data_IF_275598466773
#
_entry.id   IF_275598466773
#
_cell.length_a   1.000
_cell.length_b   1.000
_cell.length_c   1.000
_cell.angle_alpha   90.00
_cell.angle_beta   90.00
_cell.angle_gamma   90.00
#
_symmetry.space_group_name_H-M   'P 1'
#
loop_
_entity.id
_entity.type
_entity.pdbx_description
1 polymer ?
#
# COMPACT_ATOMS: atom_id res chain seq x y z
N UNK A 1 0.32 14.25 1.95
CA UNK A 1 0.92 13.72 0.90
C UNK A 1 1.57 13.02 1.58
N UNK A 2 1.67 11.76 0.98
CA UNK A 2 2.38 10.33 1.62
C UNK A 2 3.55 10.81 0.08
N UNK A 3 4.72 9.81 0.96
CA UNK A 3 5.90 9.47 0.05
C UNK A 3 6.43 8.15 0.34
N UNK A 4 6.69 7.62 -0.58
CA UNK A 4 7.25 6.02 -0.76
C UNK A 4 8.31 5.76 -1.48
N UNK A 5 9.63 5.48 -0.88
CA UNK A 5 10.70 5.53 -1.37
C UNK A 5 11.14 3.57 -1.21
N UNK A 6 11.33 2.95 -2.44
CA UNK A 6 11.77 1.75 -2.11
C UNK A 6 12.61 1.01 -3.20
N UNK A 7 13.34 0.28 -2.84
CA UNK A 7 14.59 -0.35 -4.04
C UNK A 7 14.02 -1.64 -3.42
N UNK A 8 14.07 -2.59 -5.14
CA UNK A 8 13.40 -3.76 -5.37
C UNK A 8 14.58 -4.73 -5.71
N UNK A 9 15.03 -5.29 -5.14
CA UNK A 9 15.91 -6.76 -6.00
C UNK A 9 15.66 -8.13 -5.27
N UNK A 10 14.84 -9.28 -6.20
CA UNK A 10 14.92 -10.23 -5.50
C UNK A 10 16.07 -11.07 -5.37
N UNK A 11 16.80 -10.62 -5.50
CA UNK A 11 18.20 -11.72 -6.04
C UNK A 11 18.94 -11.00 -4.77
N UNK A 12 18.57 -10.07 -3.67
CA UNK A 12 19.55 -9.90 -2.64
C UNK A 12 18.99 -10.42 -1.37
N UNK A 13 19.71 -9.96 -0.39
CA UNK A 13 19.66 -10.53 1.16
C UNK A 13 18.53 -9.71 1.61
N UNK A 14 18.26 -8.69 0.85
CA UNK A 14 17.11 -7.87 1.59
C UNK A 14 16.67 -7.16 0.51
N UNK A 15 15.59 -8.65 0.13
CA UNK A 15 14.71 -8.03 -1.43
C UNK A 15 14.09 -7.33 -1.76
N UNK A 16 13.52 -6.40 -0.83
CA UNK A 16 12.59 -5.04 -0.80
C UNK A 16 13.77 -4.06 0.44
N UNK A 17 13.45 -2.87 0.14
CA UNK A 17 13.71 -2.21 1.33
C UNK A 17 13.28 -1.01 1.19
N UNK A 18 12.39 -0.20 1.85
CA UNK A 18 10.66 0.81 1.74
C UNK A 18 11.81 1.87 3.06
N UNK A 19 11.22 3.31 2.49
CA UNK A 19 10.95 4.11 3.49
C UNK A 19 9.97 4.64 3.54
N UNK A 20 9.47 5.41 4.09
CA UNK A 20 7.96 5.83 3.50
C UNK A 20 7.37 6.97 5.19
N UNK A 21 6.71 8.21 4.91
CA UNK A 21 5.96 9.03 5.32
C UNK A 21 4.24 9.16 5.15
N UNK A 22 3.94 9.10 6.04
CA UNK A 22 2.23 9.50 5.94
C UNK A 22 2.15 10.78 6.41
N UNK A 23 1.27 11.42 5.38
CA UNK A 23 0.88 12.75 5.63
C UNK A 23 -0.46 12.83 5.80
N UNK A 24 -0.91 12.64 7.24
CA UNK A 24 -2.60 12.94 7.60
C UNK A 24 -2.35 13.78 9.00
N UNK A 25 -4.05 14.20 8.94
CA UNK A 25 -4.63 15.57 9.59
C UNK A 25 -3.96 15.05 11.04
N UNK A 26 -3.71 15.13 12.34
CA UNK A 26 -3.11 15.21 13.42
C UNK A 26 -4.17 14.89 14.41
N UNK A 27 -5.82 15.40 13.65
CA UNK A 27 -6.77 14.93 14.81
C UNK A 27 -7.21 13.50 14.27
N UNK A 28 -6.88 12.78 13.21
CA UNK A 28 -7.25 11.13 12.94
C UNK A 28 -6.24 10.50 13.48
N UNK A 29 -7.24 9.97 14.52
CA UNK A 29 -7.29 9.21 15.77
C UNK A 29 -6.00 7.70 14.96
N UNK A 30 -5.17 7.53 15.13
CA UNK A 30 -4.49 6.06 14.53
C UNK A 30 -3.61 5.69 15.91
N UNK A 31 -3.50 4.26 15.59
CA UNK A 31 -2.44 3.61 16.46
C UNK A 31 -1.28 3.13 16.08
N UNK A 32 0.15 3.39 16.72
CA UNK A 32 1.59 3.01 16.43
C UNK A 32 1.58 1.09 15.76
N UNK A 33 2.45 1.16 15.28
CA UNK A 33 2.58 0.03 14.53
C UNK A 33 2.84 -1.37 15.57
N UNK A 34 2.34 -2.28 15.53
CA UNK A 34 2.14 -3.25 16.51
C UNK A 34 1.52 -4.77 15.99
N UNK A 35 1.75 -5.48 16.59
CA UNK A 35 0.62 -7.15 15.85
C UNK A 35 -0.76 -6.67 16.56
N UNK A 36 -0.93 -7.01 15.53
CA UNK A 36 -2.85 -6.78 15.91
C UNK A 36 -3.65 -7.51 16.98
N UNK A 37 -4.59 -7.52 17.83
CA UNK A 37 -5.16 -8.34 18.47
C UNK A 37 -5.79 -9.53 17.47
N UNK A 38 -6.55 -8.77 17.01
CA UNK A 38 -7.69 -9.74 16.01
C UNK A 38 -7.06 -9.78 14.71
N UNK A 39 -5.69 -10.01 14.39
CA UNK A 39 -4.80 -10.64 13.04
C UNK A 39 -3.51 -10.31 13.43
N UNK A 40 -3.22 -11.46 14.43
CA UNK A 40 -1.68 -11.85 15.13
C UNK A 40 -0.42 -12.27 13.97
N UNK A 41 -0.80 -12.28 13.01
CA UNK A 41 0.05 -12.29 12.28
C UNK A 41 0.55 -10.77 11.26
N UNK A 42 -0.23 -10.03 11.49
CA UNK A 42 0.01 -8.53 10.79
C UNK A 42 0.72 -7.57 12.14
N UNK A 43 1.64 -6.99 11.17
CA UNK A 43 2.46 -6.01 12.07
C UNK A 43 1.72 -4.46 11.49
N UNK A 44 1.32 -3.53 11.82
CA UNK A 44 1.12 -2.64 11.54
C UNK A 44 0.45 -1.35 11.93
N UNK A 45 1.00 -0.25 11.74
CA UNK A 45 -0.36 0.81 12.58
C UNK A 45 -1.99 0.90 11.80
N UNK A 46 -2.54 1.31 12.90
CA UNK A 46 -4.20 0.78 12.79
C UNK A 46 -4.82 2.51 12.68
N UNK A 47 -5.61 2.80 11.72
CA UNK A 47 -6.57 3.53 11.57
C UNK A 47 -7.76 3.71 12.56
N UNK A 48 -8.00 4.09 13.58
CA UNK A 48 -8.51 3.81 14.01
C UNK A 48 -10.45 4.67 13.81
N UNK A 49 -10.22 5.11 13.04
CA UNK A 49 -11.25 6.20 12.60
C UNK A 49 -11.88 4.96 11.02
N UNK A 50 -11.38 4.03 10.38
CA UNK A 50 -12.01 3.69 9.15
C UNK A 50 -11.26 2.10 9.54
N UNK A 51 -10.56 1.72 10.11
CA UNK A 51 -9.87 0.34 10.84
C UNK A 51 -8.96 -0.26 10.17
N UNK A 52 -9.07 0.04 8.94
CA UNK A 52 -7.34 -0.80 8.13
C UNK A 52 -6.09 0.19 8.60
N UNK A 53 -5.29 -0.01 7.56
CA UNK A 53 -4.10 0.65 7.40
C UNK A 53 -3.36 0.79 6.06
N UNK A 54 -2.84 1.81 6.22
CA UNK A 54 -1.80 2.54 4.60
C UNK A 54 -0.55 1.29 4.77
N UNK A 55 0.33 1.20 5.46
CA UNK A 55 1.71 0.49 5.31
C UNK A 55 1.60 -0.90 6.38
N UNK A 56 2.04 -1.73 6.12
CA UNK A 56 2.28 -2.89 7.40
C UNK A 56 3.03 -4.13 6.47
N UNK A 57 3.51 -5.13 7.26
CA UNK A 57 3.91 -6.62 6.85
C UNK A 57 3.12 -7.32 7.63
N UNK A 58 2.97 -8.91 7.15
CA UNK A 58 3.26 -10.38 7.59
C UNK A 58 4.03 -11.01 7.82
N UNK A 59 3.60 -11.70 9.29
CA UNK A 59 4.43 -12.81 9.60
C UNK A 59 5.23 -13.78 8.60
N UNK A 60 4.13 -13.91 7.36
CA UNK A 60 4.87 -14.54 6.62
C UNK A 60 5.30 -14.03 5.07
N UNK A 61 5.85 -13.01 5.67
CA UNK A 61 7.14 -12.49 5.27
C UNK A 61 6.14 -11.13 3.62
N UNK A 62 4.94 -10.94 3.71
CA UNK A 62 4.33 -10.21 3.07
C UNK A 62 4.19 -8.52 3.34
N UNK A 63 4.48 -7.51 2.07
CA UNK A 63 4.15 -6.41 2.85
C UNK A 63 3.16 -5.64 1.58
N UNK A 64 2.70 -4.72 1.81
CA UNK A 64 2.01 -3.42 1.10
C UNK A 64 1.66 -2.31 1.75
N UNK A 65 1.47 -1.48 1.15
CA UNK A 65 1.19 -0.50 1.50
C UNK A 65 0.40 0.61 0.42
N UNK A 66 -0.29 1.37 0.51
CA UNK A 66 -1.36 1.99 -0.56
C UNK A 66 -0.88 3.35 -0.09
N UNK A 67 -1.07 4.50 -0.89
CA UNK A 67 -1.03 6.09 -1.15
C UNK A 67 -2.47 6.42 -1.89
N UNK A 68 -3.28 7.52 -1.51
CA UNK A 68 -3.98 8.24 -2.02
C UNK A 68 -3.26 8.62 -3.83
N UNK A 69 -4.20 8.40 -4.60
CA UNK A 69 -4.20 9.43 -5.63
C UNK A 69 -5.16 10.75 -5.26
N UNK A 70 -3.89 11.63 -6.09
CA UNK A 70 -4.74 12.93 -6.08
C UNK A 70 -5.84 13.27 -6.82
N UNK A 71 -6.64 13.55 -6.34
CA UNK A 71 -8.11 13.75 -7.15
C UNK A 71 -8.88 14.72 -6.50
N UNK A 72 -9.48 15.82 -7.13
CA UNK A 72 -10.47 16.56 -6.82
C UNK A 72 -11.88 16.18 -6.46
N UNK A 73 -12.85 16.88 -5.54
CA UNK A 73 -14.07 16.74 -5.79
C UNK A 73 -15.06 15.69 -4.20
N UNK A 74 -15.95 15.75 -3.84
CA UNK A 74 -16.07 14.81 -2.58
C UNK A 74 -15.47 13.51 -2.21
N UNK A 75 -15.39 13.38 -1.08
CA UNK A 75 -14.59 12.81 -0.38
C UNK A 75 -15.47 11.29 -0.50
N UNK A 76 -16.78 10.77 -1.12
CA UNK A 76 -17.54 9.86 -0.85
C UNK A 76 -16.88 8.64 -1.91
N UNK A 77 -16.62 7.29 -0.92
CA UNK A 77 -16.39 6.25 -1.94
C UNK A 77 -17.10 5.02 -0.44
N UNK A 78 -17.75 4.49 -0.79
CA UNK A 78 -18.08 3.19 0.19
C UNK A 78 -17.14 2.61 1.32
N UNK A 79 -15.78 2.41 0.55
CA UNK A 79 -14.72 1.74 1.76
C UNK A 79 -13.39 2.21 1.74
N UNK A 80 -12.47 2.32 2.59
CA UNK A 80 -11.69 2.99 2.95
C UNK A 80 -10.60 2.08 2.20
N UNK A 81 -9.54 2.95 1.18
CA UNK A 81 -8.28 2.32 1.07
C UNK A 81 -7.06 1.77 2.10
N UNK A 82 -7.28 1.62 3.20
CA UNK A 82 -6.67 1.33 4.30
C UNK A 82 -7.19 -0.52 4.09
N UNK A 83 -8.45 -0.67 3.42
CA UNK A 83 -8.73 -2.03 3.55
C UNK A 83 -8.01 -3.15 2.74
N UNK A 84 -7.68 -2.09 1.57
CA UNK A 84 -6.59 -3.26 0.55
C UNK A 84 -5.16 -3.44 0.99
N UNK A 85 -4.75 -2.90 1.97
CA UNK A 85 -3.64 -3.16 2.35
C UNK A 85 -3.67 -4.20 3.65
N UNK A 86 -4.37 -4.14 4.42
CA UNK A 86 -5.24 -4.74 5.61
C UNK A 86 -5.31 -6.50 4.49
N UNK A 87 -6.54 -6.55 3.95
CA UNK A 87 -6.58 -7.28 2.76
C UNK A 87 -5.90 -8.03 2.11
N UNK A 88 -4.61 -7.73 1.92
CA UNK A 88 -3.59 -8.63 1.16
C UNK A 88 -2.75 -8.72 2.07
N UNK A 89 -2.50 -8.34 3.19
CA UNK A 89 -1.83 -8.82 4.57
C UNK A 89 -2.02 -10.00 4.92
N UNK A 90 -3.63 -10.11 5.14
CA UNK A 90 -4.42 -11.28 5.59
C UNK A 90 -4.68 -12.12 4.39
N UNK A 91 -4.42 -12.13 2.58
CA UNK A 91 -4.95 -13.55 1.46
C UNK A 91 -4.02 -14.16 1.94
N UNK A 92 -3.72 -15.31 1.13
CA UNK A 92 -3.17 -16.42 0.55
C UNK A 92 -2.57 -16.56 -0.60
N UNK A 93 -3.28 -15.57 -1.87
CA UNK A 93 -3.64 -15.32 -3.08
C UNK A 93 -2.05 -14.58 -3.21
N UNK A 94 -1.13 -15.11 -4.40
CA UNK A 94 -0.16 -13.93 -4.88
C UNK A 94 -0.38 -12.69 -5.20
N UNK A 95 0.23 -11.84 -5.39
CA UNK A 95 0.35 -10.48 -5.17
C UNK A 95 -0.23 -10.21 -6.70
N UNK A 96 0.23 -10.82 -7.94
CA UNK A 96 -0.47 -10.47 -9.07
C UNK A 96 -1.97 -10.93 -9.49
N UNK A 97 -2.48 -11.90 -8.87
CA UNK A 97 -3.83 -12.55 -8.14
C UNK A 97 -4.49 -10.95 -7.52
N UNK A 98 -3.89 -11.13 -6.92
CA UNK A 98 -4.37 -10.11 -5.54
C UNK A 98 -5.03 -8.54 -6.44
N UNK A 99 -4.31 -8.69 -7.05
CA UNK A 99 -4.03 -7.05 -7.35
C UNK A 99 -5.18 -6.85 -8.95
N UNK A 100 -5.02 -8.06 -9.92
CA UNK A 100 -6.30 -8.44 -10.84
C UNK A 100 -7.46 -8.71 -10.40
N UNK A 101 -7.91 -9.51 -8.94
CA UNK A 101 -9.00 -9.57 -8.37
C UNK A 101 -10.12 -7.74 -7.82
N UNK A 102 -9.33 -7.20 -7.88
CA UNK A 102 -9.86 -6.07 -7.07
C UNK A 102 -11.12 -5.18 -7.92
N UNK A 103 -12.06 -5.26 -6.52
CA UNK A 103 -13.25 -4.43 -7.24
C UNK A 103 -12.75 -3.14 -6.99
N UNK A 104 -12.29 -2.08 -7.99
CA UNK A 104 -11.83 -0.82 -7.86
C UNK A 104 -12.68 0.21 -7.67
N UNK A 105 -13.87 0.13 -8.17
CA UNK A 105 -15.02 0.97 -8.16
C UNK A 105 -15.37 1.58 -6.50
N UNK A 106 -15.27 1.03 -5.55
CA UNK A 106 -15.77 0.83 -4.45
C UNK A 106 -14.67 1.60 -3.90
N UNK A 107 -13.36 2.40 -4.04
CA UNK A 107 -12.00 3.04 -3.52
C UNK A 107 -12.37 4.12 -4.39
N UNK A 108 -12.42 5.48 -3.38
CA UNK A 108 -11.18 6.47 -4.52
C UNK A 108 -9.75 6.57 -5.07
N UNK A 109 -9.47 7.28 -5.36
CA UNK A 109 -8.00 7.01 -6.51
C UNK A 109 -7.39 6.57 -5.53
N UNK A 110 -6.28 5.96 -5.52
CA UNK A 110 -5.63 4.77 -5.01
C UNK A 110 -3.92 4.22 -5.69
N UNK A 111 -3.21 4.38 -5.38
CA UNK A 111 -2.08 3.24 -5.96
C UNK A 111 -1.59 2.26 -4.58
N UNK A 112 -1.25 1.46 -4.93
CA UNK A 112 -1.19 0.28 -4.20
C UNK A 112 0.29 -0.42 -4.64
N UNK A 113 0.73 -1.02 -3.43
CA UNK A 113 2.25 -2.12 -3.49
C UNK A 113 1.89 -3.14 -3.13
N UNK A 114 2.30 -4.26 -3.66
CA UNK A 114 2.06 -5.75 -2.84
C UNK A 114 3.65 -6.20 -3.26
N UNK A 115 3.93 -6.94 -2.11
CA UNK A 115 4.98 -7.88 -2.36
C UNK A 115 4.67 -9.54 -1.80
N UNK A 116 4.92 -10.20 -1.77
CA UNK A 116 4.24 -11.67 -1.72
C UNK A 116 5.68 -12.42 -1.22
N UNK A 117 6.81 -11.83 -0.68
CA UNK A 117 7.87 -12.51 -0.97
C UNK A 117 8.86 -12.99 -2.12
N UNK A 118 8.27 -12.79 -3.43
CA UNK A 118 8.76 -12.93 -4.79
C UNK A 118 8.50 -11.88 -5.67
N UNK A 119 7.54 -11.53 -5.43
CA UNK A 119 6.89 -10.46 -6.66
C UNK A 119 6.68 -8.90 -6.34
N UNK A 120 7.04 -8.05 -6.61
CA UNK A 120 6.24 -6.69 -5.89
C UNK A 120 5.61 -6.23 -7.07
N UNK A 121 4.41 -5.97 -7.18
CA UNK A 121 3.31 -5.96 -7.68
C UNK A 121 3.04 -4.06 -7.99
N UNK A 122 2.82 -2.97 -8.79
CA UNK A 122 2.03 -1.66 -8.46
C UNK A 122 0.41 -2.14 -9.21
N UNK A 123 -0.01 -1.83 -8.94
CA UNK A 123 -1.71 -1.22 -8.76
C UNK A 123 -2.11 0.10 -8.72
N UNK A 124 -3.17 0.52 -9.21
CA UNK A 124 -3.61 1.87 -9.08
C UNK A 124 -5.02 1.61 -9.91
N UNK A 125 -6.61 2.19 -9.09
CA UNK A 125 -7.03 2.24 -10.41
C UNK A 125 -7.26 3.75 -11.08
N UNK A 126 -6.40 4.79 -10.89
CA UNK A 126 -6.35 5.80 -11.87
C UNK A 126 -5.15 5.51 -12.93
N UNK A 127 -4.64 4.60 -13.08
CA UNK A 127 -3.37 3.89 -13.69
C UNK A 127 -3.50 2.56 -14.60
N UNK A 128 -1.98 1.78 -14.36
CA UNK A 128 -2.49 0.26 -14.42
C UNK A 128 -2.14 -0.34 -13.46
N UNK A 129 -1.77 -1.98 -13.73
CA UNK A 129 -1.33 -2.92 -12.95
C UNK A 129 0.13 -3.33 -13.38
N UNK A 130 1.30 -3.19 -12.99
CA UNK A 130 2.54 -4.28 -13.65
C UNK A 130 2.81 -5.06 -12.63
N UNK A 131 3.85 -5.94 -12.64
CA UNK A 131 4.80 -6.49 -11.79
C UNK A 131 6.55 -5.69 -12.04
N UNK A 132 7.00 -5.21 -10.53
CA UNK A 132 7.87 -4.56 -10.96
C UNK A 132 9.03 -5.36 -11.17
N UNK A 133 10.15 -4.76 -12.37
CA UNK A 133 11.09 -4.88 -12.46
C UNK A 133 12.29 -4.72 -10.97
N UNK A 134 13.43 -5.68 -11.29
CA UNK A 134 14.71 -4.61 -10.02
C UNK A 134 15.04 -3.41 -10.13
N UNK A 135 14.96 -2.60 -9.10
CA UNK A 135 15.16 -0.70 -9.16
C UNK A 135 14.95 -0.10 -8.00
N UNK A 136 15.35 0.86 -8.19
CA UNK A 136 15.24 2.12 -7.01
C UNK A 136 13.51 2.95 -7.42
N UNK A 137 12.34 3.08 -6.67
CA UNK A 137 11.55 3.64 -6.94
C UNK A 137 10.86 4.57 -6.34
N UNK A 138 10.13 5.62 -6.41
CA UNK A 138 9.52 6.61 -5.49
C UNK A 138 7.68 6.76 -6.45
N UNK A 139 7.11 6.60 -5.10
CA UNK A 139 5.79 6.66 -4.80
C UNK A 139 4.94 7.45 -4.02
N UNK A 140 3.99 8.68 -4.67
CA UNK A 140 3.72 9.57 -4.35
C UNK A 140 2.26 9.84 -4.22
N UNK A 141 1.30 10.61 -4.59
CA UNK A 141 -0.03 10.69 -5.04
C UNK A 141 -0.48 11.04 -6.40
N UNK A 142 0.64 10.31 -7.46
CA UNK A 142 0.88 10.43 -8.52
C UNK A 142 0.40 8.69 -9.18
N UNK A 143 0.48 8.48 -10.26
CA UNK A 143 0.98 7.05 -11.14
C UNK A 143 2.59 6.82 -10.83
N UNK A 144 2.98 5.49 -10.74
CA UNK A 144 4.47 5.29 -10.25
C UNK A 144 5.23 6.39 -11.86
N UNK A 145 6.17 6.15 -11.27
CA UNK A 145 7.61 6.99 -12.52
C UNK A 145 6.59 8.64 -13.00
N UNK A 146 5.41 8.86 -12.12
CA UNK A 146 5.20 10.50 -12.44
C UNK A 146 5.84 11.14 -12.16
N UNK A 147 6.53 12.61 -12.60
CA UNK A 147 7.42 13.77 -12.43
C UNK A 147 6.39 14.35 -11.02
N UNK A 148 6.71 14.33 -10.15
CA UNK A 148 6.25 14.69 -8.99
C UNK A 148 6.98 15.55 -7.61
N UNK A 149 6.35 16.98 -7.24
CA UNK A 149 7.72 17.71 -6.69
C UNK A 149 8.90 16.66 -5.35
N UNK A 150 7.98 15.60 -4.97
CA UNK A 150 8.55 15.05 -3.93
C UNK A 150 9.56 13.25 -4.01
N UNK A 151 9.31 13.11 -5.90
CA UNK A 151 9.99 11.84 -6.16
C UNK A 151 11.04 12.86 -6.98
#
# INVERSE_FOLDING_TARGET
>A
MCLVLFAFDPDSHHPLVVAANRDEFYARPARAAHYWDDRPALLAGRDLSAGGTWLGVSRNGRFATVTNFAEEGPSEAPLSRGLLTEGFLSATTDAHAFAHGLHTGAYRGFNLLLFDGKRLVYTSNRGHTEDLAPGVYGLANAELGATWPKV
#
